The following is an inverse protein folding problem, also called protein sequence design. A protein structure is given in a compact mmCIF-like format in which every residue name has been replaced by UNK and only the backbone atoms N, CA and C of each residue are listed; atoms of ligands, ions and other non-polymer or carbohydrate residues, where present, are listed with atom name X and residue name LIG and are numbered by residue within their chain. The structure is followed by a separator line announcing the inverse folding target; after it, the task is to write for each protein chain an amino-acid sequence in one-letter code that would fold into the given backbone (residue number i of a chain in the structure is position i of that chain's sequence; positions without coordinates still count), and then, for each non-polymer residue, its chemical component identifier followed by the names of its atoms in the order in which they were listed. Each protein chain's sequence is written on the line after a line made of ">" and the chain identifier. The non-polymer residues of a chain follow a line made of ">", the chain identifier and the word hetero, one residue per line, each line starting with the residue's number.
data_IF_086611872370
#
_entry.id   IF_086611872370
#
_cell.length_a   1.000
_cell.length_b   1.000
_cell.length_c   1.000
_cell.angle_alpha   90.00
_cell.angle_beta   90.00
_cell.angle_gamma   90.00
#
_symmetry.space_group_name_H-M   'P 1'
#
loop_
_entity.id
_entity.type
_entity.pdbx_description
1 polymer ?
#
# COMPACT_ATOMS: atom_id res chain seq x y z
N UNK A 1 5.24 6.99 6.43
CA UNK A 1 5.03 5.93 5.52
C UNK A 1 5.27 4.61 5.77
N UNK A 2 4.60 4.01 5.52
CA UNK A 2 4.11 2.54 5.73
C UNK A 2 3.64 1.39 5.37
N UNK A 3 3.71 0.29 4.92
CA UNK A 3 3.58 -0.16 4.34
C UNK A 3 2.86 -1.87 5.20
N UNK A 4 1.79 -1.92 5.51
CA UNK A 4 0.75 -3.22 6.08
C UNK A 4 1.48 -4.52 5.27
N UNK A 5 1.44 -5.50 6.21
CA UNK A 5 1.84 -7.09 5.30
C UNK A 5 0.57 -7.51 4.13
N UNK A 6 -0.52 -6.84 4.35
CA UNK A 6 -1.83 -6.70 3.36
C UNK A 6 -1.63 -6.43 2.36
N UNK A 7 -1.78 -4.78 2.72
CA UNK A 7 -1.09 -4.30 0.99
C UNK A 7 -0.06 -4.73 0.38
N UNK A 8 1.06 -5.04 1.38
CA UNK A 8 2.27 -5.52 0.53
C UNK A 8 1.75 -6.93 -0.30
N UNK A 9 1.10 -7.47 -0.06
CA UNK A 9 0.93 -9.04 -0.30
C UNK A 9 -0.33 -7.99 -1.61
N UNK A 10 -1.08 -7.53 -1.38
CA UNK A 10 -2.18 -6.92 -2.80
C UNK A 10 -0.80 -6.40 -3.71
N UNK A 11 -0.63 -5.62 -3.72
CA UNK A 11 0.57 -5.07 -4.40
C UNK A 11 1.31 -5.98 -5.21
N UNK A 12 2.03 -6.87 -4.41
CA UNK A 12 2.68 -8.25 -5.05
C UNK A 12 1.78 -9.03 -6.14
N UNK A 13 0.69 -9.54 -5.79
CA UNK A 13 -0.48 -10.07 -6.34
C UNK A 13 -0.75 -8.94 -7.65
N UNK A 14 -1.15 -7.77 -7.37
CA UNK A 14 -1.20 -6.87 -8.75
C UNK A 14 0.06 -6.73 -9.44
N UNK A 15 0.84 -6.90 -9.13
CA UNK A 15 2.07 -7.23 -9.92
C UNK A 15 2.30 -8.22 -11.02
N UNK A 16 2.22 -9.44 -10.21
CA UNK A 16 2.51 -11.19 -10.75
C UNK A 16 1.44 -10.98 -11.89
N UNK A 17 -0.57 -10.16 -12.11
CA UNK A 17 -0.92 -9.79 -12.65
C UNK A 17 -0.75 -9.30 -13.91
N UNK A 18 -0.08 -7.84 -13.66
CA UNK A 18 -0.12 -7.00 -14.40
C UNK A 18 0.30 -7.11 -15.90
N UNK A 19 -0.55 -6.67 -16.80
CA UNK A 19 0.50 -6.63 -18.49
C UNK A 19 0.97 -5.91 -18.52
N UNK A 20 2.29 -5.76 -17.57
CA UNK A 20 3.27 -4.41 -17.64
C UNK A 20 4.50 -5.10 -17.89
N UNK A 21 5.33 -4.35 -18.27
CA UNK A 21 6.92 -4.69 -18.64
C UNK A 21 7.87 -4.18 -17.31
N UNK A 22 7.79 -3.02 -16.87
CA UNK A 22 8.48 -2.32 -16.31
C UNK A 22 7.79 -1.26 -15.84
N UNK A 23 7.92 -0.97 -14.54
CA UNK A 23 7.55 0.60 -13.63
C UNK A 23 8.12 1.06 -12.63
N UNK A 24 8.09 2.18 -11.66
CA UNK A 24 8.29 2.32 -10.73
C UNK A 24 7.48 3.06 -10.01
N UNK A 25 6.77 2.41 -8.95
CA UNK A 25 6.07 3.21 -8.07
C UNK A 25 6.33 3.00 -6.90
N UNK A 26 5.46 3.53 -6.03
CA UNK A 26 5.17 4.00 -4.29
C UNK A 26 4.27 2.70 -4.02
N UNK A 27 4.97 1.51 -3.41
CA UNK A 27 4.24 0.62 -2.77
C UNK A 27 4.44 0.91 -1.39
N UNK A 28 2.58 1.87 -0.95
CA UNK A 28 2.50 2.03 0.52
C UNK A 28 1.06 2.00 0.89
N UNK A 29 0.77 1.58 1.71
CA UNK A 29 -0.22 1.63 2.13
C UNK A 29 -0.99 3.25 1.84
N UNK A 30 -2.39 3.68 2.55
CA UNK A 30 -2.87 4.50 2.11
C UNK A 30 -2.60 5.59 3.51
N UNK A 31 -1.87 5.91 3.70
CA UNK A 31 -1.85 6.87 4.86
C UNK A 31 -2.06 7.83 4.84
N UNK A 32 -2.59 8.62 5.66
CA UNK A 32 -3.45 10.15 5.71
C UNK A 32 -1.94 10.69 5.71
N UNK A 33 -0.84 10.74 5.98
CA UNK A 33 0.31 11.41 6.35
C UNK A 33 1.43 10.95 5.02
N UNK A 34 1.07 10.58 4.21
CA UNK A 34 1.83 10.12 3.10
C UNK A 34 2.83 11.36 2.41
N UNK A 35 3.78 11.29 2.16
CA UNK A 35 5.00 11.94 1.63
C UNK A 35 4.59 11.97 -0.20
N UNK A 36 4.72 10.83 -0.60
CA UNK A 36 4.87 10.23 -2.12
C UNK A 36 3.08 9.89 -2.47
N UNK A 37 2.91 10.22 -3.54
CA UNK A 37 2.10 9.98 -4.32
C UNK A 37 1.57 7.96 -5.04
N UNK A 38 0.56 7.61 -4.83
CA UNK A 38 0.23 5.88 -5.11
C UNK A 38 -0.61 5.76 -6.13
N UNK A 39 -1.06 7.50 -6.78
CA UNK A 39 -2.11 7.56 -7.63
C UNK A 39 -1.10 6.31 -9.36
N UNK A 40 -0.16 6.21 -9.50
CA UNK A 40 0.82 5.78 -10.87
C UNK A 40 0.49 4.21 -9.79
N UNK A 41 0.59 3.54 -9.17
CA UNK A 41 0.16 2.59 -8.75
C UNK A 41 -1.31 2.01 -8.72
N UNK A 42 -2.14 3.07 -8.55
CA UNK A 42 -3.31 2.85 -8.63
C UNK A 42 -3.81 2.69 -9.96
N UNK A 43 -3.16 3.17 -10.97
CA UNK A 43 -3.80 3.45 -12.51
C UNK A 43 -2.77 2.41 -13.25
N UNK A 44 -1.65 1.67 -12.88
CA UNK A 44 -1.31 1.16 -13.62
C UNK A 44 -1.32 -0.77 -12.98
N UNK A 45 -1.22 -0.07 -11.92
CA UNK A 45 -1.88 -1.78 -11.44
C UNK A 45 -2.85 -2.36 -10.80
N UNK A 46 -3.76 -1.32 -10.87
CA UNK A 46 -5.05 -1.68 -9.92
C UNK A 46 -4.63 -1.96 -8.69
N UNK A 47 -3.79 -1.06 -7.95
CA UNK A 47 -3.03 -1.16 -6.78
C UNK A 47 -4.24 -0.37 -5.94
N UNK A 48 -5.24 -1.24 -5.23
CA UNK A 48 -6.31 -0.43 -3.69
C UNK A 48 -5.67 -0.86 -2.56
N UNK A 49 -4.43 -0.17 -1.47
CA UNK A 49 -4.73 -0.17 -0.62
C UNK A 49 -5.35 0.02 0.49
N UNK A 50 -5.84 -0.42 1.28
CA UNK A 50 -6.41 -0.06 2.34
C UNK A 50 -6.27 0.06 3.60
N UNK A 51 -4.84 0.06 4.11
CA UNK A 51 -4.79 -0.02 5.82
C UNK A 51 -4.04 1.48 5.74
N UNK A 52 -4.01 2.04 6.91
CA UNK A 52 -3.46 3.54 7.16
C UNK A 52 -2.53 3.15 8.48
N UNK A 53 -1.57 3.77 8.65
CA UNK A 53 -0.44 3.84 9.58
C UNK A 53 -0.97 4.09 10.94
N UNK A 54 -2.15 5.21 10.93
CA UNK A 54 -2.48 5.75 12.01
C UNK A 54 -2.92 4.74 12.99
N UNK A 55 -3.54 3.50 12.46
CA UNK A 55 -4.66 2.34 12.85
C UNK A 55 -3.48 1.28 13.45
N UNK A 56 -1.91 1.84 13.38
CA UNK A 56 -1.52 0.50 14.13
C UNK A 56 -0.41 0.75 14.77
N UNK A 57 0.34 0.22 15.74
CA UNK A 57 1.19 0.19 16.38
C UNK A 57 2.34 0.59 15.73
N UNK A 58 3.38 1.08 16.31
CA UNK A 58 4.90 1.03 16.05
C UNK A 58 5.52 -0.71 15.40
N UNK A 59 4.83 -1.64 16.00
CA UNK A 59 4.71 -3.14 15.79
C UNK A 59 4.31 -3.84 14.43
N UNK A 60 3.49 -3.18 14.06
CA UNK A 60 2.53 -3.11 12.98
C UNK A 60 1.16 -4.38 13.48
N UNK A 61 0.69 -3.99 14.92
CA UNK A 61 -0.52 -4.50 15.20
C UNK A 61 -1.70 -3.19 15.08
N UNK A 62 -2.86 -3.75 15.18
CA UNK A 62 -3.97 -2.50 15.05
C UNK A 62 -3.86 -2.47 16.59
N UNK A 63 -4.57 -0.84 16.23
CA UNK A 63 -4.49 -0.41 18.04
C UNK A 63 -6.13 -0.73 17.95
N UNK A 64 -6.32 -1.20 18.88
CA UNK A 64 -8.15 -1.62 19.94
C UNK A 64 -8.64 -0.25 19.70
N UNK A 65 -9.55 -0.12 19.13
CA UNK A 65 -10.99 0.67 18.88
C UNK A 65 -10.84 1.82 20.02
N UNK A 66 -10.37 2.84 20.52
CA UNK A 66 -10.66 3.57 21.03
C UNK A 66 -11.48 4.46 21.37
#
# INVERSE_FOLDING_TARGET
>A
MWLSHRDCAHLFDRCIQADYGYEIVYGISDNDRKYYSIERAKAVLDYEPVDNSADYTFEGEPKDEA
#
